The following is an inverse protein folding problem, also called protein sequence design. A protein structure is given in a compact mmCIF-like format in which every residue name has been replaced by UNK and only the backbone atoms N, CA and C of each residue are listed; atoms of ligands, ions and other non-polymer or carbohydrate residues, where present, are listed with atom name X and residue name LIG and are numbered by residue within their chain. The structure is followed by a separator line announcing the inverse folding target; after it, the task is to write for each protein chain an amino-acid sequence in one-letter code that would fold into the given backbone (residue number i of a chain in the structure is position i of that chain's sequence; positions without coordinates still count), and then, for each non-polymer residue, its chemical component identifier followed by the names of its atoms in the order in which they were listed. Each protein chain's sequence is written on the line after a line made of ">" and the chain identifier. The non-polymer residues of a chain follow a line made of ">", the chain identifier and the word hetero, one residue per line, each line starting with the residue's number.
data_IF_525228220752
#
_entry.id   IF_525228220752
#
_cell.length_a   1.000
_cell.length_b   1.000
_cell.length_c   1.000
_cell.angle_alpha   90.00
_cell.angle_beta   90.00
_cell.angle_gamma   90.00
#
_symmetry.space_group_name_H-M   'P 1'
#
loop_
_entity.id
_entity.type
_entity.pdbx_description
1 polymer ?
#
# COMPACT_ATOMS: atom_id res chain seq x y z
N UNK A 1 6.08 -5.13 9.56
CA UNK A 1 4.71 -5.41 8.94
C UNK A 1 4.16 -4.12 9.26
N UNK A 2 2.83 -3.62 8.37
CA UNK A 2 2.21 -2.42 9.08
C UNK A 2 1.14 -2.74 10.41
N UNK A 3 1.53 -1.70 11.18
CA UNK A 3 0.29 -1.66 12.00
C UNK A 3 -0.91 -1.64 11.71
N UNK A 4 -1.78 -2.09 11.04
CA UNK A 4 -3.05 -1.83 10.75
C UNK A 4 -4.22 -1.65 11.97
N UNK A 5 -3.75 -1.28 13.00
CA UNK A 5 -4.63 -0.61 13.85
C UNK A 5 -5.65 -1.46 15.04
N UNK A 6 -5.63 -1.72 16.23
CA UNK A 6 -6.45 -3.16 16.91
C UNK A 6 -6.20 -4.33 16.59
N UNK A 7 -6.48 -4.82 17.86
CA UNK A 7 -6.63 -6.52 17.60
C UNK A 7 -5.10 -7.40 17.19
N UNK A 8 -5.62 -8.72 16.51
CA UNK A 8 -4.01 -9.16 16.23
C UNK A 8 -3.96 -8.61 14.79
N UNK A 9 -2.90 -8.01 14.56
CA UNK A 9 -2.42 -7.69 12.83
C UNK A 9 -2.68 -8.62 11.69
N UNK A 10 -3.30 -7.97 10.78
CA UNK A 10 -3.46 -9.44 9.73
C UNK A 10 -4.96 -9.86 9.84
N UNK A 11 -5.47 -9.95 10.56
CA UNK A 11 -6.30 -10.61 11.05
C UNK A 11 -7.37 -9.53 11.45
N UNK A 12 -8.38 -9.79 10.17
CA UNK A 12 -9.81 -8.92 10.33
C UNK A 12 -10.96 -9.33 11.59
N UNK A 13 -10.94 -9.04 13.01
CA UNK A 13 -11.36 -9.86 14.05
C UNK A 13 -12.75 -9.93 14.08
N UNK A 14 -13.20 -8.66 13.08
CA UNK A 14 -14.94 -9.11 12.74
C UNK A 14 -14.87 -8.18 11.54
N UNK A 15 -16.58 -8.19 10.75
CA UNK A 15 -16.96 -7.72 9.25
C UNK A 15 -16.47 -6.32 9.25
N UNK A 16 -15.82 -6.06 8.12
CA UNK A 16 -15.67 -4.42 8.50
C UNK A 16 -16.67 -4.05 7.53
N UNK A 17 -17.91 -3.56 7.77
CA UNK A 17 -19.10 -2.62 7.52
C UNK A 17 -20.07 -3.97 7.36
N UNK A 18 -21.57 -3.17 7.92
CA UNK A 18 -22.65 -3.94 8.20
C UNK A 18 -23.51 -3.51 9.37
N UNK A 19 -24.18 -2.57 9.73
CA UNK A 19 -25.17 -3.24 10.81
C UNK A 19 -26.10 -3.82 11.04
N UNK A 20 -26.59 -3.24 12.55
CA UNK A 20 -27.13 -4.10 13.32
C UNK A 20 -27.84 -5.24 14.14
N UNK A 21 -26.41 -5.32 15.24
CA UNK A 21 -26.30 -6.13 16.10
C UNK A 21 -25.19 -6.56 17.01
N UNK A 22 -25.37 -6.45 18.54
CA UNK A 22 -24.09 -7.12 19.46
C UNK A 22 -23.30 -8.38 19.10
N UNK A 23 -24.28 -8.87 17.95
CA UNK A 23 -23.24 -10.26 17.32
C UNK A 23 -23.05 -10.12 15.58
N UNK A 24 -22.75 -9.01 15.15
CA UNK A 24 -22.18 -9.07 13.39
C UNK A 24 -23.43 -9.44 12.73
N UNK A 25 -24.21 -8.60 12.01
CA UNK A 25 -25.21 -9.02 10.73
C UNK A 25 -24.75 -8.76 9.94
N UNK A 26 -24.49 -9.44 8.48
CA UNK A 26 -23.61 -9.17 7.50
C UNK A 26 -24.12 -8.03 6.63
N UNK A 27 -23.37 -7.12 6.45
CA UNK A 27 -23.95 -5.80 6.02
C UNK A 27 -24.42 -6.16 4.06
N UNK A 28 -24.84 -5.06 3.92
CA UNK A 28 -24.97 -4.60 2.42
C UNK A 28 -23.75 -5.24 1.51
N UNK A 29 -22.56 -5.05 1.98
CA UNK A 29 -21.71 -5.68 1.10
C UNK A 29 -21.00 -6.86 1.37
N UNK A 30 -21.21 -7.75 -0.02
CA UNK A 30 -21.06 -9.12 0.51
C UNK A 30 -19.86 -9.35 0.52
N UNK A 31 -19.70 -10.95 0.81
CA UNK A 31 -18.55 -12.07 1.39
C UNK A 31 -17.49 -11.60 0.25
N UNK A 32 -17.81 -12.06 -0.65
CA UNK A 32 -16.95 -11.78 -1.96
C UNK A 32 -16.14 -10.86 -2.06
N UNK A 33 -16.57 -9.79 -2.08
CA UNK A 33 -15.93 -7.94 -2.43
C UNK A 33 -15.67 -7.92 -0.91
N UNK A 34 -16.15 -8.16 0.07
CA UNK A 34 -15.03 -7.92 1.19
C UNK A 34 -13.75 -8.68 0.90
N UNK A 35 -13.86 -10.33 0.60
CA UNK A 35 -12.58 -10.94 0.63
C UNK A 35 -11.44 -10.27 -0.17
N UNK A 36 -12.27 -9.59 -1.48
CA UNK A 36 -11.13 -9.22 -2.49
C UNK A 36 -10.64 -7.94 -2.03
N UNK A 37 -11.27 -7.05 -1.04
CA UNK A 37 -10.85 -5.77 -0.63
C UNK A 37 -9.81 -6.44 0.53
N UNK A 38 -9.94 -7.07 0.98
CA UNK A 38 -9.14 -7.81 2.22
C UNK A 38 -7.50 -8.66 1.57
N UNK A 39 -7.78 -8.96 0.34
CA UNK A 39 -7.06 -9.43 -0.26
C UNK A 39 -5.91 -8.75 -0.71
N UNK A 40 -6.88 -7.16 -1.11
CA UNK A 40 -6.07 -6.09 -1.93
C UNK A 40 -5.29 -5.47 -1.11
N UNK A 41 -5.77 -5.42 0.39
CA UNK A 41 -5.07 -4.57 1.42
C UNK A 41 -3.71 -5.01 2.24
N UNK A 42 -4.35 -6.96 2.42
CA UNK A 42 -3.20 -7.18 3.03
C UNK A 42 -2.28 -8.14 2.18
N UNK A 43 -2.30 -8.44 0.93
CA UNK A 43 -1.37 -8.71 -0.47
C UNK A 43 -0.92 -7.30 -1.46
N UNK A 44 -2.25 -6.60 -1.50
CA UNK A 44 -1.69 -5.95 -2.37
C UNK A 44 -0.80 -4.50 -1.74
N UNK A 45 -1.15 -4.42 -0.60
CA UNK A 45 -0.62 -2.77 0.22
C UNK A 45 0.22 -3.30 0.96
N UNK A 46 0.84 -4.79 1.14
CA UNK A 46 1.65 -4.86 2.42
C UNK A 46 3.22 -4.60 1.80
N UNK A 47 3.46 -3.46 0.72
CA UNK A 47 4.58 -2.97 0.18
C UNK A 47 5.45 -1.87 1.52
N UNK A 48 6.56 -1.80 1.77
CA UNK A 48 7.19 -1.25 2.25
C UNK A 48 6.96 0.06 1.91
N UNK A 49 6.90 0.89 0.86
CA UNK A 49 5.94 1.61 0.36
C UNK A 49 4.93 2.66 0.99
N UNK A 50 3.75 1.69 1.40
CA UNK A 50 2.23 2.11 1.91
C UNK A 50 2.49 2.54 3.33
N UNK A 51 3.58 2.48 4.44
CA UNK A 51 3.35 2.66 5.25
C UNK A 51 4.03 4.37 5.16
N UNK A 52 4.69 4.93 4.55
CA UNK A 52 4.97 5.88 4.11
C UNK A 52 6.00 6.63 4.55
N UNK A 53 6.93 5.66 5.19
CA UNK A 53 8.19 5.65 5.57
C UNK A 53 9.28 4.20 4.88
N UNK A 54 10.19 4.28 4.71
CA UNK A 54 11.26 3.59 4.35
C UNK A 54 12.68 3.56 4.49
N UNK A 55 13.39 2.85 5.26
CA UNK A 55 14.49 3.54 5.92
C UNK A 55 14.89 4.74 6.77
N UNK A 56 13.77 5.08 7.74
CA UNK A 56 13.70 6.47 7.96
C UNK A 56 13.03 7.95 6.96
N UNK A 57 13.32 7.45 5.81
CA UNK A 57 12.58 8.41 4.28
C UNK A 57 11.33 8.32 4.48
N UNK A 58 10.86 9.55 4.48
CA UNK A 58 9.54 10.46 4.06
C UNK A 58 9.08 9.84 2.87
N UNK A 59 8.04 9.57 2.31
CA UNK A 59 7.69 8.89 0.93
C UNK A 59 7.59 10.52 0.56
N UNK A 60 7.99 11.02 -0.72
CA UNK A 60 7.37 12.28 -1.70
C UNK A 60 7.04 12.43 -2.41
N UNK A 61 6.41 11.05 -2.91
CA UNK A 61 5.40 10.85 -3.97
C UNK A 61 3.75 10.91 -3.01
N UNK A 62 2.75 11.15 -3.66
CA UNK A 62 1.51 10.62 -3.02
C UNK A 62 1.47 9.33 -2.41
N UNK A 63 0.18 9.05 -1.63
CA UNK A 63 0.37 7.30 -1.37
C UNK A 63 -0.32 6.79 -2.34
N UNK A 64 -1.24 7.47 -2.99
CA UNK A 64 -1.77 6.35 -4.58
C UNK A 64 -0.47 6.09 -5.09
N UNK A 65 0.39 6.75 -5.26
CA UNK A 65 1.48 6.23 -6.23
C UNK A 65 2.40 5.76 -5.40
N UNK A 66 2.15 5.90 -4.38
CA UNK A 66 3.44 4.74 -3.61
C UNK A 66 3.21 2.94 -3.64
N UNK A 67 1.00 2.79 -3.06
CA UNK A 67 0.97 2.03 -2.92
C UNK A 67 0.69 1.35 -4.34
N UNK A 68 0.70 2.12 -5.32
CA UNK A 68 0.47 1.59 -6.73
C UNK A 68 1.54 1.07 -7.47
N UNK A 69 3.12 1.61 -6.95
CA UNK A 69 4.34 1.48 -7.25
C UNK A 69 3.79 2.19 -8.99
N UNK A 70 4.26 3.62 -8.79
CA UNK A 70 3.11 4.73 -9.98
C UNK A 70 4.15 5.41 -9.71
N UNK A 71 5.21 5.83 -8.97
CA UNK A 71 6.29 6.85 -9.00
C UNK A 71 7.53 6.44 -8.14
N UNK A 72 8.50 7.11 -8.25
CA UNK A 72 10.21 6.59 -7.16
C UNK A 72 9.36 7.51 -6.13
N UNK A 73 9.61 6.90 -4.96
CA UNK A 73 9.41 6.69 -3.44
C UNK A 73 9.17 8.06 -2.82
N UNK A 74 10.97 8.17 -3.42
CA UNK A 74 11.50 9.76 -2.93
C UNK A 74 11.70 10.52 -4.46
N UNK A 75 11.03 10.53 -5.17
CA UNK A 75 10.41 11.36 -6.51
C UNK A 75 12.03 11.59 -7.08
N UNK A 76 12.96 10.87 -6.87
CA UNK A 76 14.59 11.13 -7.44
C UNK A 76 13.93 11.33 -8.97
N UNK A 77 15.38 12.46 -9.41
CA UNK A 77 15.41 12.32 -10.95
C UNK A 77 16.57 11.20 -11.38
N UNK A 78 15.97 10.68 -12.75
CA UNK A 78 16.99 9.64 -13.64
C UNK A 78 17.52 8.64 -12.54
N UNK A 79 17.08 8.62 -11.60
CA UNK A 79 17.29 7.37 -10.69
C UNK A 79 17.25 6.24 -10.76
N UNK A 80 18.62 5.13 -11.00
CA UNK A 80 18.17 3.76 -11.47
C UNK A 80 18.84 3.36 -9.99
N UNK A 81 18.53 1.99 -9.16
CA UNK A 81 19.39 1.45 -8.15
C UNK A 81 19.60 -0.01 -9.42
N UNK A 82 19.34 -0.33 -10.28
CA UNK A 82 19.69 -1.10 -11.16
C UNK A 82 18.33 -1.86 -11.68
N UNK A 83 17.36 -1.72 -10.84
CA UNK A 83 15.94 -1.85 -11.62
C UNK A 83 15.67 -3.50 -11.82
N UNK A 84 14.34 -4.32 -11.86
CA UNK A 84 14.21 -5.71 -12.62
C UNK A 84 14.60 -5.67 -13.89
N UNK A 85 15.86 -6.65 -13.96
CA UNK A 85 16.44 -7.41 -15.27
C UNK A 85 15.97 -8.95 -15.50
N UNK A 86 15.70 -8.56 -17.13
CA UNK A 86 14.75 -10.04 -17.17
C UNK A 86 16.61 -11.07 -17.45
N UNK A 87 17.41 -10.46 -18.09
CA UNK A 87 18.26 -11.08 -18.47
C UNK A 87 19.42 -11.99 -17.39
N UNK A 88 19.50 -11.12 -16.24
CA UNK A 88 20.27 -11.61 -15.06
C UNK A 88 19.45 -13.06 -14.65
N UNK A 89 18.04 -13.52 -14.83
CA UNK A 89 17.39 -14.38 -14.27
C UNK A 89 17.55 -15.70 -15.46
N UNK A 90 18.03 -15.69 -16.42
CA UNK A 90 18.45 -16.65 -17.43
C UNK A 90 19.47 -17.46 -17.23
N UNK A 91 19.40 -18.48 -16.58
CA UNK A 91 19.81 -20.05 -16.24
C UNK A 91 21.29 -20.01 -16.23
N UNK A 92 21.84 -20.34 -14.84
CA UNK A 92 23.27 -19.88 -14.73
C UNK A 92 24.39 -20.85 -15.11
N UNK A 93 24.10 -21.17 -16.57
CA UNK A 93 24.91 -22.58 -17.22
C UNK A 93 25.57 -21.75 -19.04
N UNK A 94 24.91 -20.56 -19.11
CA UNK A 94 25.25 -19.70 -20.18
C UNK A 94 26.37 -18.84 -20.34
N UNK A 95 28.02 -18.89 -19.95
CA UNK A 95 28.84 -18.04 -19.42
C UNK A 95 28.75 -16.92 -20.67
N UNK A 96 28.70 -15.67 -20.54
CA UNK A 96 28.97 -14.70 -21.10
C UNK A 96 27.51 -13.71 -21.45
N UNK A 97 26.48 -14.93 -21.42
CA UNK A 97 24.86 -14.19 -21.30
C UNK A 97 24.39 -12.61 -21.20
N UNK A 98 25.47 -12.27 -19.84
CA UNK A 98 24.98 -11.41 -18.98
C UNK A 98 25.91 -10.25 -19.75
N UNK A 99 26.77 -10.27 -21.12
CA UNK A 99 27.55 -8.99 -21.42
C UNK A 99 26.67 -9.20 -22.67
N UNK A 100 25.57 -10.02 -23.44
CA UNK A 100 25.53 -9.87 -24.12
C UNK A 100 23.43 -9.31 -24.60
N UNK A 101 23.09 -9.41 -23.03
CA UNK A 101 21.30 -8.93 -22.87
C UNK A 101 21.65 -7.43 -22.33
N UNK A 102 22.77 -6.81 -22.57
CA UNK A 102 22.94 -5.51 -21.73
C UNK A 102 22.92 -5.88 -19.93
N UNK A 103 23.45 -4.16 -19.49
CA UNK A 103 23.04 -4.26 -18.23
C UNK A 103 22.44 -2.52 -17.79
N UNK A 104 22.18 -2.55 -16.64
CA UNK A 104 21.77 -1.22 -16.30
C UNK A 104 22.55 -0.77 -15.20
N UNK A 105 23.07 0.15 -15.58
CA UNK A 105 24.29 0.93 -14.66
C UNK A 105 23.47 1.43 -13.55
N UNK A 106 23.81 0.63 -12.28
CA UNK A 106 22.81 1.39 -11.57
C UNK A 106 23.87 2.79 -10.27
N UNK A 107 23.03 3.61 -10.54
CA UNK A 107 23.23 4.86 -9.13
C UNK A 107 22.42 4.69 -8.34
N UNK A 108 23.35 3.57 -7.28
CA UNK A 108 22.66 4.10 -6.19
C UNK A 108 23.00 4.91 -4.77
N UNK A 109 22.25 5.55 -4.27
CA UNK A 109 22.52 6.60 -3.22
C UNK A 109 22.58 5.81 -2.39
N UNK A 110 22.57 6.26 -0.95
CA UNK A 110 22.68 5.67 0.21
C UNK A 110 21.51 5.92 1.11
N UNK A 111 20.55 6.02 0.71
CA UNK A 111 19.26 5.46 1.15
C UNK A 111 18.64 4.30 1.32
N UNK A 112 19.39 3.62 0.44
CA UNK A 112 18.68 2.00 0.59
C UNK A 112 17.35 1.51 -0.19
N UNK A 113 16.01 2.56 -0.51
CA UNK A 113 15.02 2.61 -1.46
C UNK A 113 15.50 2.41 -2.83
N UNK A 114 15.29 1.13 -3.86
CA UNK A 114 14.75 0.79 -4.59
C UNK A 114 14.68 2.12 -5.44
N UNK A 115 14.63 2.27 -6.70
CA UNK A 115 14.12 2.55 -7.80
C UNK A 115 12.72 2.41 -8.21
N UNK A 116 12.30 3.20 -8.93
CA UNK A 116 10.97 2.30 -9.02
C UNK A 116 10.63 1.83 -11.15
N UNK A 117 10.14 1.19 -10.93
CA UNK A 117 10.60 0.70 -12.61
C UNK A 117 9.21 1.11 -13.42
N UNK A 118 8.34 1.88 -13.08
CA UNK A 118 7.10 2.02 -13.60
C UNK A 118 7.66 3.23 -14.06
N UNK A 119 6.65 3.78 -15.72
CA UNK A 119 6.07 4.75 -16.02
C UNK A 119 5.28 6.16 -15.17
N UNK A 120 6.10 6.89 -14.77
CA UNK A 120 5.56 8.26 -13.28
C UNK A 120 5.00 8.88 -14.13
N UNK A 121 5.20 8.86 -16.18
CA UNK A 121 3.88 10.01 -16.78
C UNK A 121 2.95 9.02 -16.52
N UNK A 122 2.67 8.21 -16.45
CA UNK A 122 1.17 7.22 -16.71
C UNK A 122 0.15 8.20 -15.38
N UNK A 123 -1.20 8.22 -16.52
CA UNK A 123 -2.35 8.71 -15.83
C UNK A 123 -3.33 8.33 -15.46
N UNK A 124 -3.77 7.76 -14.11
CA UNK A 124 -4.75 6.64 -14.03
C UNK A 124 -6.00 7.21 -14.20
N UNK A 125 -7.15 6.31 -14.67
CA UNK A 125 -8.44 6.74 -14.11
C UNK A 125 -9.08 7.20 -13.29
N UNK A 126 -10.33 7.88 -13.11
CA UNK A 126 -10.31 8.25 -11.66
C UNK A 126 -11.08 6.84 -10.83
N UNK A 127 -11.52 6.20 -11.25
CA UNK A 127 -11.98 4.58 -11.03
C UNK A 127 -10.59 4.39 -9.71
N UNK A 128 -9.86 4.10 -10.73
CA UNK A 128 -8.72 3.37 -9.66
C UNK A 128 -8.45 4.02 -8.70
N UNK A 129 -8.65 5.36 -8.51
CA UNK A 129 -8.50 6.70 -7.70
C UNK A 129 -9.76 6.53 -6.66
N UNK A 130 -10.85 6.26 -7.02
CA UNK A 130 -11.49 6.09 -6.32
C UNK A 130 -11.78 4.37 -5.43
N UNK A 131 -11.34 3.66 -5.87
CA UNK A 131 -11.42 2.61 -5.02
C UNK A 131 -10.16 2.37 -4.36
N UNK A 132 -8.93 3.40 -4.55
CA UNK A 132 -8.41 3.44 -3.63
C UNK A 132 -8.38 4.46 -2.82
N UNK A 133 -9.10 5.06 -2.73
CA UNK A 133 -9.68 6.23 -1.66
C UNK A 133 -11.10 5.43 -0.32
N UNK A 134 -11.40 4.47 -1.17
CA UNK A 134 -12.50 3.34 -0.46
C UNK A 134 -11.48 2.28 0.39
N UNK A 135 -10.76 1.60 -0.50
CA UNK A 135 -9.79 0.87 0.23
C UNK A 135 -8.94 1.93 1.41
N UNK A 136 -8.16 2.98 1.40
CA UNK A 136 -7.92 3.51 2.30
C UNK A 136 -8.98 3.76 3.65
N UNK A 137 -10.35 3.90 3.57
CA UNK A 137 -10.93 3.94 4.43
C UNK A 137 -11.06 2.83 4.96
N UNK A 138 -11.05 1.74 4.43
CA UNK A 138 -11.27 0.11 5.05
C UNK A 138 -10.10 -0.17 5.95
N UNK A 139 -9.17 0.35 5.42
CA UNK A 139 -7.23 0.35 5.90
C UNK A 139 -7.66 0.57 6.95
N UNK A 140 -8.21 2.15 7.50
CA UNK A 140 -7.87 2.48 8.65
C UNK A 140 -9.08 2.11 9.48
N UNK A 141 -9.55 0.86 9.56
CA UNK A 141 -11.28 0.39 10.40
C UNK A 141 -10.47 -0.89 10.40
N UNK A 142 -9.04 -1.26 9.83
CA UNK A 142 -9.43 -3.08 9.74
C UNK A 142 -9.20 -3.69 10.59
N UNK A 143 -8.55 -3.43 11.64
CA UNK A 143 -9.19 -4.43 12.97
C UNK A 143 -9.77 -4.10 14.09
N UNK A 144 -10.48 -2.57 13.65
CA UNK A 144 -11.52 -1.97 14.63
C UNK A 144 -13.08 -2.89 14.49
N UNK A 145 -12.89 -3.54 16.20
CA UNK A 145 -13.57 -4.31 16.66
C UNK A 145 -15.31 -3.72 16.68
N UNK A 146 -14.81 -1.88 16.64
CA UNK A 146 -16.57 -1.58 16.63
C UNK A 146 -16.89 -0.94 15.86
N UNK A 147 -16.17 -1.10 14.68
CA UNK A 147 -17.31 -0.80 12.95
C UNK A 147 -17.38 0.21 12.89
N UNK A 148 -16.26 1.42 13.24
CA UNK A 148 -16.21 2.78 13.42
C UNK A 148 -17.25 3.53 14.82
N UNK A 149 -17.62 2.59 15.46
CA UNK A 149 -18.55 2.76 16.66
C UNK A 149 -17.18 4.13 17.94
N UNK A 150 -18.41 4.45 18.65
CA UNK A 150 -17.63 5.44 19.41
C UNK A 150 -17.44 5.11 20.69
N UNK A 151 -16.99 3.39 20.93
CA UNK A 151 -16.79 3.17 22.07
C UNK A 151 -15.74 3.63 22.65
N UNK A 152 -14.70 4.04 22.53
CA UNK A 152 -13.72 5.16 22.38
C UNK A 152 -13.43 6.37 22.36
N UNK A 153 -14.54 7.02 22.12
CA UNK A 153 -15.13 8.62 21.64
C UNK A 153 -14.24 9.09 20.05
N UNK A 154 -13.81 8.10 19.42
CA UNK A 154 -12.98 8.12 17.90
C UNK A 154 -13.54 9.62 17.23
N UNK A 155 -15.01 9.86 17.56
CA UNK A 155 -15.88 10.68 16.80
C UNK A 155 -15.24 11.98 17.07
N UNK A 156 -14.89 11.74 18.49
CA UNK A 156 -14.20 12.87 19.19
C UNK A 156 -12.61 13.48 18.98
N UNK A 157 -12.30 12.40 18.49
CA UNK A 157 -10.62 12.37 17.24
C UNK A 157 -10.70 12.76 16.41
N UNK A 158 -11.78 12.68 15.71
CA UNK A 158 -11.79 13.02 14.06
C UNK A 158 -12.26 14.29 13.68
N UNK A 159 -13.21 14.58 15.12
CA UNK A 159 -13.27 16.30 15.50
C UNK A 159 -12.24 17.10 15.88
N UNK A 160 -11.58 16.77 16.66
CA UNK A 160 -10.33 17.44 16.92
C UNK A 160 -9.33 17.28 15.77
N UNK A 161 -9.06 16.67 15.34
CA UNK A 161 -8.20 16.27 13.91
C UNK A 161 -9.04 18.02 12.97
N UNK A 162 -9.96 18.39 12.98
CA UNK A 162 -10.18 19.44 11.70
C UNK A 162 -10.58 20.95 12.60
N UNK A 163 -11.37 20.47 14.05
CA UNK A 163 -11.38 21.27 15.48
C UNK A 163 -10.45 21.69 16.04
N UNK A 164 -9.33 21.85 15.50
CA UNK A 164 -8.03 21.98 17.01
C UNK A 164 -8.55 23.22 17.88
N UNK A 165 -8.89 22.97 18.89
CA UNK A 165 -8.97 23.63 20.02
C UNK A 165 -8.55 22.33 20.96
#
# INVERSE_FOLDING_TARGET
>A
MSNLGGGFQGIAPRMIGGGSGKNGSGGMIGSSERALDRFSLVQGWNGAAATGVINGYRRKIGPFRAVNNAGDFLSRQSYTSGGSNQVNNVRGGLSGYKMLGGSIQAHKDNTGIPSSTCNPRFVYDGSDYIQFKKLQAVNRNFNDYTFGGDDFSASQSARRRVHRF
#
